data_IF_092206595721
#
_entry.id   IF_092206595721
#
_cell.length_a   1.000
_cell.length_b   1.000
_cell.length_c   1.000
_cell.angle_alpha   90.00
_cell.angle_beta   90.00
_cell.angle_gamma   90.00
#
_symmetry.space_group_name_H-M   'P 1'
#
loop_
_entity.id
_entity.type
_entity.pdbx_description
1 polymer ?
#
# COMPACT_ATOMS: atom_id res chain seq x y z
N UNK A 1 -2.84 17.40 6.58
CA UNK A 1 -2.72 18.03 5.98
C UNK A 1 -2.87 17.02 4.37
N UNK A 2 -2.08 16.75 3.83
CA UNK A 2 -1.99 15.87 2.67
C UNK A 2 -3.29 15.03 1.85
N UNK A 3 -3.96 14.29 3.31
CA UNK A 3 -5.25 13.76 2.70
C UNK A 3 -6.50 14.87 2.19
N UNK A 4 -6.50 15.71 3.23
CA UNK A 4 -7.45 16.85 2.65
C UNK A 4 -6.97 17.46 1.25
N UNK A 5 -5.69 18.03 0.63
CA UNK A 5 -4.92 17.98 -0.30
C UNK A 5 -5.61 17.28 -1.40
N UNK A 6 -5.16 16.08 -1.09
CA UNK A 6 -5.68 14.81 -2.47
C UNK A 6 -7.32 14.74 -2.84
N UNK A 7 -7.88 14.89 -1.40
CA UNK A 7 -9.05 15.01 -1.27
C UNK A 7 -9.76 16.06 -2.11
N UNK A 8 -9.18 16.98 -2.28
CA UNK A 8 -9.95 18.38 -2.63
C UNK A 8 -9.61 18.44 -4.30
N UNK A 9 -8.35 17.66 -4.57
CA UNK A 9 -7.96 17.47 -6.31
C UNK A 9 -8.83 16.62 -6.52
N UNK A 10 -9.24 15.24 -6.30
CA UNK A 10 -10.20 14.85 -7.01
C UNK A 10 -11.48 14.73 -6.72
N UNK A 11 -11.75 15.64 -5.86
CA UNK A 11 -13.56 16.20 -5.95
C UNK A 11 -13.37 17.83 -6.89
N UNK A 12 -12.10 17.65 -7.69
CA UNK A 12 -12.13 18.46 -9.09
C UNK A 12 -11.78 17.88 -10.22
N UNK A 13 -12.14 16.57 -10.00
CA UNK A 13 -11.64 15.99 -11.23
C UNK A 13 -10.05 15.70 -11.81
N UNK A 14 -9.79 16.40 -10.99
CA UNK A 14 -7.99 16.53 -10.66
C UNK A 14 -6.93 14.59 -10.21
N UNK A 15 -6.03 14.74 -11.11
CA UNK A 15 -5.12 13.52 -10.43
C UNK A 15 -5.24 13.88 -8.69
N UNK A 16 -5.02 12.75 -7.99
CA UNK A 16 -5.09 13.13 -6.33
C UNK A 16 -3.67 12.12 -5.85
N UNK A 17 -2.64 13.35 -6.96
CA UNK A 17 -1.00 13.58 -6.60
C UNK A 17 -0.54 14.43 -5.45
N UNK A 18 0.57 14.55 -4.94
CA UNK A 18 1.50 15.36 -4.11
C UNK A 18 1.59 16.53 -5.02
N UNK A 19 2.06 17.76 -4.30
CA UNK A 19 2.51 18.89 -4.93
C UNK A 19 3.70 18.13 -6.18
N UNK A 20 4.58 17.72 -5.38
CA UNK A 20 5.42 16.91 -6.56
C UNK A 20 5.26 15.90 -7.87
N UNK A 21 3.75 16.09 -7.49
CA UNK A 21 3.69 14.55 -8.59
C UNK A 21 3.74 13.51 -8.33
N UNK A 22 4.44 13.20 -6.96
CA UNK A 22 4.16 11.65 -6.83
C UNK A 22 2.71 11.31 -6.04
N UNK A 23 2.43 10.04 -6.35
CA UNK A 23 1.00 9.35 -5.76
C UNK A 23 1.29 8.37 -4.52
N UNK A 24 0.19 8.59 -3.76
CA UNK A 24 0.36 8.19 -2.31
C UNK A 24 -0.18 6.56 -2.47
N UNK A 25 0.45 5.61 -1.67
CA UNK A 25 0.15 4.14 -2.07
C UNK A 25 0.74 3.75 -0.73
N UNK A 26 -0.75 3.17 0.13
CA UNK A 26 -0.64 2.60 1.10
C UNK A 26 -1.04 1.26 1.34
N UNK A 27 -0.11 0.94 2.40
CA UNK A 27 -0.25 -0.85 2.63
C UNK A 27 -0.45 -1.26 3.53
N UNK A 28 -1.64 -1.99 2.81
CA UNK A 28 -2.79 -2.30 3.81
C UNK A 28 -3.17 -3.40 3.63
N UNK A 29 -3.07 -4.44 4.50
CA UNK A 29 -3.28 -6.18 3.80
C UNK A 29 -4.46 -7.10 4.93
N UNK A 30 -4.70 -7.97 4.20
CA UNK A 30 -6.16 -8.60 4.56
C UNK A 30 -7.27 -8.04 3.97
N UNK A 31 -7.40 -7.34 3.39
CA UNK A 31 -8.94 -7.09 2.81
C UNK A 31 -8.65 -7.03 1.34
N UNK A 32 -8.28 -7.48 0.35
CA UNK A 32 -8.15 -6.92 -0.66
C UNK A 32 -7.62 -8.13 -1.79
N UNK A 33 -7.34 -8.45 -3.03
CA UNK A 33 -6.17 -9.41 -3.83
C UNK A 33 -4.80 -8.81 -3.58
N UNK A 34 -4.87 -7.30 -3.54
CA UNK A 34 -3.44 -6.60 -3.04
C UNK A 34 -3.12 -6.21 -1.59
N UNK A 35 -2.42 -5.82 -0.66
CA UNK A 35 -1.97 -4.98 -0.16
C UNK A 35 -1.96 -3.72 -0.22
N UNK A 36 -1.93 -3.66 -1.29
CA UNK A 36 -1.39 -1.60 -1.97
C UNK A 36 -2.55 -1.00 -2.20
N UNK A 37 -3.02 -0.23 -1.72
CA UNK A 37 -4.07 0.87 -1.70
C UNK A 37 -4.07 2.17 -2.08
N UNK A 38 -4.17 3.12 -3.49
CA UNK A 38 -4.65 4.12 -3.61
C UNK A 38 -5.69 5.04 -3.48
N UNK A 39 -5.70 5.98 -1.95
CA UNK A 39 -6.71 6.77 -2.24
C UNK A 39 -7.36 7.63 -3.08
N UNK A 40 -8.69 8.06 -2.95
CA UNK A 40 -9.33 9.35 -3.93
C UNK A 40 -9.44 8.73 -5.36
N UNK A 41 -8.82 7.53 -5.81
CA UNK A 41 -8.98 6.78 -7.28
C UNK A 41 -10.32 6.66 -7.55
N UNK A 42 -10.72 5.88 -8.39
CA UNK A 42 -11.89 5.14 -8.81
C UNK A 42 -11.67 3.48 -8.53
N UNK A 43 -10.35 3.24 -8.77
CA UNK A 43 -9.78 2.05 -8.47
C UNK A 43 -8.90 1.84 -7.11
N UNK A 44 -9.39 1.85 -6.54
CA UNK A 44 -8.40 2.08 -4.70
C UNK A 44 -7.39 1.02 -4.16
N UNK A 45 -7.46 -0.46 -5.01
CA UNK A 45 -6.75 -1.74 -4.83
C UNK A 45 -5.40 -1.31 -6.07
N UNK A 46 -4.73 -1.58 -5.42
CA UNK A 46 -3.54 -1.44 -6.65
C UNK A 46 -2.95 -2.52 -6.80
N UNK A 47 -2.44 -2.96 -8.38
CA UNK A 47 -2.03 -4.44 -8.59
C UNK A 47 -0.10 -3.97 -8.56
N UNK A 48 0.30 -4.47 -7.62
CA UNK A 48 1.76 -4.73 -6.88
C UNK A 48 2.54 -4.55 -8.85
N UNK A 49 2.30 -5.19 -9.37
CA UNK A 49 2.95 -5.62 -10.79
C UNK A 49 2.75 -4.31 -11.87
N UNK A 50 1.82 -3.41 -11.51
CA UNK A 50 1.19 -2.26 -12.48
C UNK A 50 2.65 -1.12 -11.70
N UNK A 51 3.20 -1.44 -10.91
CA UNK A 51 4.29 -0.10 -10.38
C UNK A 51 5.56 -0.41 -10.70
N UNK A 52 5.84 -1.43 -11.11
CA UNK A 52 7.26 -1.24 -11.87
C UNK A 52 8.38 -1.68 -10.57
N UNK A 53 7.84 -2.29 -9.54
CA UNK A 53 8.47 -2.86 -8.64
C UNK A 53 9.22 -4.21 -9.11
N UNK A 54 10.25 -4.74 -8.14
CA UNK A 54 10.96 -6.21 -8.59
C UNK A 54 10.09 -7.20 -8.35
N UNK A 55 10.11 -7.96 -9.29
CA UNK A 55 9.49 -9.18 -8.92
C UNK A 55 9.78 -10.03 -7.68
N UNK A 56 11.19 -10.30 -6.82
CA UNK A 56 10.99 -10.75 -5.72
C UNK A 56 10.17 -9.93 -4.90
N UNK A 57 10.41 -8.27 -4.73
CA UNK A 57 9.65 -7.93 -3.76
C UNK A 57 8.08 -7.87 -3.72
N UNK A 58 7.50 -8.16 -5.46
CA UNK A 58 6.52 -8.70 -5.35
C UNK A 58 5.91 -9.89 -5.26
N UNK A 59 6.64 -10.78 -5.10
CA UNK A 59 6.52 -11.97 -4.46
C UNK A 59 5.92 -12.01 -3.29
N UNK A 60 7.05 -11.45 -2.04
CA UNK A 60 7.65 -11.09 -0.74
C UNK A 60 6.04 -10.85 -0.46
N UNK A 61 5.50 -9.54 -0.66
CA UNK A 61 4.50 -8.86 -0.63
C UNK A 61 3.28 -9.78 -0.72
N UNK A 62 2.92 -10.12 -1.83
CA UNK A 62 1.70 -11.32 -2.21
C UNK A 62 1.74 -12.36 -0.86
N UNK A 63 2.78 -13.15 -0.71
CA UNK A 63 3.18 -13.85 0.07
C UNK A 63 2.90 -13.80 1.69
N UNK A 64 3.27 -12.53 1.83
CA UNK A 64 3.02 -11.82 3.27
C UNK A 64 1.40 -11.44 3.40
N UNK A 65 1.19 -10.56 2.34
CA UNK A 65 -0.22 -10.68 2.40
C UNK A 65 -1.47 -11.80 2.58
N UNK A 66 -0.76 -12.88 1.61
CA UNK A 66 -1.55 -14.08 1.89
C UNK A 66 -1.26 -14.67 2.83
N UNK A 67 -0.28 -15.11 3.54
CA UNK A 67 -0.38 -15.61 4.72
C UNK A 67 -1.81 -14.83 6.03
N UNK A 68 -1.34 -13.26 5.61
CA UNK A 68 -2.67 -12.12 6.59
C UNK A 68 -3.82 -12.83 6.13
N UNK A 69 -4.38 -13.08 4.85
CA UNK A 69 -5.57 -13.39 4.63
C UNK A 69 -5.96 -14.95 5.05
N UNK A 70 -5.39 -15.71 5.24
CA UNK A 70 -5.11 -17.40 5.18
C UNK A 70 -5.64 -17.46 6.35
N UNK A 71 -4.42 -16.48 7.61
CA UNK A 71 -5.15 -16.39 9.05
C UNK A 71 -6.85 -16.05 9.22
N UNK A 72 -7.46 -15.39 7.91
CA UNK A 72 -8.48 -14.60 8.37
C UNK A 72 -8.92 -14.09 9.44
N UNK A 73 -10.31 -12.81 9.28
CA UNK A 73 -10.33 -11.61 10.30
C UNK A 73 -10.13 -11.93 11.56
N UNK A 74 -10.40 -13.12 12.48
CA UNK A 74 -10.31 -13.36 13.99
C UNK A 74 -9.15 -14.23 14.01
N UNK A 75 -8.25 -14.44 13.14
CA UNK A 75 -7.21 -15.51 13.45
C UNK A 75 -6.09 -14.99 13.87
N UNK A 76 -5.39 -15.68 14.62
CA UNK A 76 -3.61 -15.40 14.67
C UNK A 76 -2.79 -14.59 13.51
N UNK A 77 -2.43 -13.50 13.49
CA UNK A 77 -1.37 -13.33 12.58
C UNK A 77 -0.46 -13.79 13.29
N UNK A 78 0.54 -13.84 12.26
CA UNK A 78 1.76 -14.48 11.89
C UNK A 78 2.46 -13.49 12.76
N UNK A 79 3.33 -14.40 13.91
CA UNK A 79 4.02 -13.63 15.25
C UNK A 79 5.38 -12.63 14.36
N UNK A 80 5.83 -12.87 13.51
CA UNK A 80 6.88 -12.10 12.49
C UNK A 80 6.62 -11.30 11.43
N UNK A 81 4.93 -11.42 11.17
CA UNK A 81 4.59 -10.16 10.21
C UNK A 81 4.50 -8.70 10.63
N UNK A 82 4.73 -8.56 11.59
CA UNK A 82 4.86 -6.93 11.62
C UNK A 82 6.44 -6.51 11.27
N UNK A 83 7.32 -7.51 11.33
CA UNK A 83 8.85 -7.62 11.26
C UNK A 83 9.05 -7.65 9.55
N UNK A 84 8.22 -8.48 8.96
CA UNK A 84 8.14 -8.97 7.59
C UNK A 84 7.76 -7.69 7.11
N UNK A 85 6.05 -7.28 7.21
CA UNK A 85 5.98 -6.10 6.78
C UNK A 85 6.51 -4.66 6.86
N UNK A 86 7.06 -4.68 7.59
CA UNK A 86 8.19 -3.43 7.78
C UNK A 86 9.28 -3.68 7.08
N UNK A 87 9.81 -4.52 6.58
CA UNK A 87 10.80 -4.96 6.01
C UNK A 87 10.63 -4.58 4.54
N UNK A 88 9.48 -5.34 3.72
CA UNK A 88 8.83 -5.15 2.81
C UNK A 88 8.51 -3.95 2.59
N UNK A 89 8.21 -2.91 3.57
CA UNK A 89 7.48 -1.62 3.49
C UNK A 89 8.81 -0.71 2.93
N UNK A 90 9.86 -1.09 3.46
CA UNK A 90 11.28 -0.36 3.53
C UNK A 90 11.62 -0.24 2.20
N UNK A 91 11.28 -1.72 1.61
CA UNK A 91 11.46 -1.91 0.15
C UNK A 91 10.76 -1.09 -0.95
N UNK A 92 9.71 -1.03 -0.36
CA UNK A 92 8.46 -0.68 -1.46
C UNK A 92 9.04 1.20 -1.51
N UNK A 93 9.20 1.63 -0.46
CA UNK A 93 9.36 3.31 -0.25
C UNK A 93 10.85 3.68 -0.92
N UNK A 94 11.28 2.44 -0.91
CA UNK A 94 12.78 3.12 -1.40
C UNK A 94 12.85 2.92 -2.94
N UNK A 95 12.20 1.16 -3.62
CA UNK A 95 12.31 1.74 -4.92
C UNK A 95 11.06 2.63 -5.42
N UNK A 96 9.75 2.63 -5.01
CA UNK A 96 8.58 3.70 -5.37
C UNK A 96 9.36 4.64 -5.10
N UNK A 97 10.35 5.12 -4.49
CA UNK A 97 10.39 6.83 -4.17
C UNK A 97 10.75 7.96 -5.38
N UNK A 98 11.21 7.64 -6.58
CA UNK A 98 10.35 8.13 -7.48
C UNK A 98 9.21 9.33 -7.83
N UNK A 99 8.22 7.48 -7.88
CA UNK A 99 6.89 7.87 -8.34
C UNK A 99 6.01 7.99 -7.43
N UNK A 100 6.29 7.77 -5.98
CA UNK A 100 5.07 7.74 -5.27
C UNK A 100 5.78 7.68 -3.13
N UNK A 101 4.83 8.29 -2.70
CA UNK A 101 5.26 8.05 -1.21
C UNK A 101 4.58 6.71 -0.58
N UNK A 102 5.09 5.71 0.03
CA UNK A 102 4.70 4.43 0.86
C UNK A 102 4.75 4.46 2.03
N UNK A 103 2.92 4.51 2.19
CA UNK A 103 2.49 4.36 3.75
C UNK A 103 2.21 3.13 4.39
N UNK A 104 3.11 2.78 5.22
CA UNK A 104 2.51 1.79 6.33
C UNK A 104 1.09 1.68 7.05
N UNK A 105 0.40 1.72 6.35
CA UNK A 105 -1.10 1.22 7.23
C UNK A 105 -1.57 -0.35 7.55
N UNK A 106 -1.17 -1.08 7.46
CA UNK A 106 -1.19 -2.23 8.04
C UNK A 106 -1.46 -2.86 9.15
N UNK A 107 -1.22 -1.87 10.01
CA UNK A 107 -1.25 -1.88 11.56
C UNK A 107 -1.49 -0.76 12.33
N UNK A 108 -2.07 0.47 11.26
CA UNK A 108 -2.45 1.76 12.18
C UNK A 108 -4.03 1.09 12.97
N UNK A 109 -3.83 0.39 13.85
CA UNK A 109 -4.85 -0.03 14.77
C UNK A 109 -5.11 1.74 15.36
N UNK A 110 -6.34 2.18 15.46
CA UNK A 110 -6.83 3.72 16.15
C UNK A 110 -7.12 2.88 17.45
#
# INVERSE_FOLDING_TARGET
MQDRYLMARSRRGEPPVLPDGRRVIRMFSGWASSPLWESFTDDYVVDPRSLGISDDLTRELLAWDGAIQDAGPDGPVPADSFETGLAIWRRLRDELAPIAEVRPDFWATG
#
